data_IF_790708743194
#
_entry.id   IF_790708743194
#
_cell.length_a   1.000
_cell.length_b   1.000
_cell.length_c   1.000
_cell.angle_alpha   90.00
_cell.angle_beta   90.00
_cell.angle_gamma   90.00
#
_symmetry.space_group_name_H-M   'P 1'
#
loop_
_entity.id
_entity.type
_entity.pdbx_description
1 polymer ?
#
# COMPACT_ATOMS: atom_id res chain seq x y z
N UNK A 1 -12.62 11.04 -44.87
CA UNK A 1 -12.73 9.38 -43.92
C UNK A 1 -12.93 9.15 -43.13
N UNK A 2 -13.71 8.14 -42.84
CA UNK A 2 -15.07 8.07 -41.45
C UNK A 2 -13.46 7.85 -40.31
N UNK A 3 -14.40 8.34 -39.18
CA UNK A 3 -14.31 8.17 -37.88
C UNK A 3 -14.72 6.30 -37.17
N UNK A 4 -14.24 5.74 -36.42
CA UNK A 4 -14.44 4.15 -36.16
C UNK A 4 -13.23 3.51 -36.16
N UNK A 5 -12.60 2.57 -34.97
CA UNK A 5 -13.64 2.49 -33.92
C UNK A 5 -12.21 2.10 -32.56
N UNK A 6 -12.43 3.25 -31.77
CA UNK A 6 -11.40 2.95 -30.74
C UNK A 6 -12.61 2.48 -29.94
N UNK A 7 -12.48 0.63 -29.41
CA UNK A 7 -13.05 0.26 -28.79
C UNK A 7 -12.94 0.95 -27.45
N UNK A 8 -13.78 1.40 -27.00
CA UNK A 8 -13.41 1.28 -25.59
C UNK A 8 -14.04 0.00 -24.33
N UNK A 9 -13.53 -0.58 -24.15
CA UNK A 9 -13.66 -1.49 -23.85
C UNK A 9 -14.62 -0.90 -21.97
N UNK A 10 -16.05 -0.98 -22.12
CA UNK A 10 -17.25 -0.16 -20.97
C UNK A 10 -16.30 -1.80 -19.74
N UNK A 11 -15.64 -1.16 -19.18
CA UNK A 11 -15.56 -1.88 -17.77
C UNK A 11 -17.10 -1.58 -16.64
N UNK A 12 -17.53 -2.77 -16.24
CA UNK A 12 -18.52 -2.84 -15.86
C UNK A 12 -18.32 -1.97 -14.19
N UNK A 13 -19.54 -1.43 -13.47
CA UNK A 13 -19.21 -0.93 -12.79
C UNK A 13 -19.34 -1.68 -11.61
N UNK A 14 -19.26 -2.88 -11.61
CA UNK A 14 -19.00 -4.10 -10.72
C UNK A 14 -17.51 -4.31 -10.65
N UNK A 15 -16.51 -3.97 -11.19
CA UNK A 15 -14.99 -4.19 -11.05
C UNK A 15 -14.75 -3.00 -9.67
N UNK A 16 -15.14 -3.19 -8.30
CA UNK A 16 -14.99 -2.45 -7.30
C UNK A 16 -13.65 -2.44 -7.03
N UNK A 17 -12.94 -1.59 -7.44
CA UNK A 17 -11.33 -0.93 -7.71
C UNK A 17 -10.83 -2.29 -6.20
N UNK A 18 -10.30 -3.38 -6.77
CA UNK A 18 -9.49 -4.24 -5.56
C UNK A 18 -7.99 -3.14 -5.79
N UNK A 19 -8.12 -2.65 -4.71
CA UNK A 19 -6.98 -1.99 -3.84
C UNK A 19 -5.48 -1.95 -4.64
N UNK A 20 -5.44 -1.36 -5.38
CA UNK A 20 -4.29 -1.47 -6.43
C UNK A 20 -3.25 -1.85 -5.60
N UNK A 21 -2.47 -3.01 -5.35
CA UNK A 21 -1.42 -4.00 -4.68
C UNK A 21 -0.47 -3.93 -5.41
N UNK A 22 1.03 -2.67 -4.83
CA UNK A 22 1.76 -2.78 -5.57
C UNK A 22 2.73 -3.56 -4.30
N UNK A 23 3.90 -4.46 -4.77
CA UNK A 23 4.62 -4.73 -3.53
C UNK A 23 5.75 -4.53 -4.29
N UNK A 24 6.34 -3.81 -2.51
CA UNK A 24 8.25 -3.43 -2.97
C UNK A 24 8.91 -4.20 -2.13
N UNK A 25 9.94 -4.10 -2.75
CA UNK A 25 10.93 -5.44 -2.15
C UNK A 25 12.28 -4.04 -1.17
N UNK A 26 12.09 -4.20 0.22
CA UNK A 26 13.26 -3.56 0.86
C UNK A 26 14.14 -4.23 2.07
N UNK A 27 15.32 -3.63 2.31
CA UNK A 27 16.09 -4.26 2.88
C UNK A 27 16.13 -3.88 4.46
N UNK A 28 16.22 -4.74 5.27
CA UNK A 28 16.65 -4.24 6.87
C UNK A 28 17.88 -5.18 6.88
N UNK A 29 18.37 -3.73 8.06
CA UNK A 29 19.42 -4.73 8.88
C UNK A 29 19.11 -5.72 9.67
N UNK A 30 20.51 -6.82 10.40
CA UNK A 30 19.67 -7.48 11.37
C UNK A 30 18.99 -7.24 12.88
N UNK A 31 19.27 -5.95 13.02
CA UNK A 31 18.84 -4.87 14.05
C UNK A 31 17.73 -4.58 13.77
N UNK A 32 17.22 -4.06 13.00
CA UNK A 32 16.21 -3.37 12.49
C UNK A 32 14.83 -4.92 12.56
N UNK A 33 14.86 -5.79 11.51
CA UNK A 33 14.08 -7.04 11.21
C UNK A 33 14.12 -7.74 12.87
N UNK A 34 15.05 -8.05 14.30
CA UNK A 34 14.43 -7.89 15.33
C UNK A 34 13.58 -7.04 16.22
N UNK A 35 13.60 -6.00 15.98
CA UNK A 35 12.73 -5.01 16.15
C UNK A 35 11.25 -5.02 15.89
N UNK A 36 11.23 -5.76 14.55
CA UNK A 36 10.15 -5.64 13.61
C UNK A 36 9.54 -6.94 14.52
N UNK A 37 10.19 -7.79 14.86
CA UNK A 37 9.41 -9.10 15.06
C UNK A 37 8.99 -9.21 16.37
N UNK A 38 9.54 -8.20 17.13
CA UNK A 38 8.81 -7.55 18.78
C UNK A 38 7.97 -6.86 18.23
N UNK A 39 7.87 -6.15 17.46
CA UNK A 39 6.33 -5.41 16.54
C UNK A 39 5.67 -6.30 16.17
N UNK A 40 5.72 -7.24 15.48
CA UNK A 40 4.95 -8.60 15.43
C UNK A 40 4.16 -9.35 16.43
N UNK A 41 4.42 -9.51 17.06
CA UNK A 41 4.35 -10.15 18.71
C UNK A 41 3.44 -9.22 19.14
N UNK A 42 3.95 -7.58 19.81
CA UNK A 42 3.25 -6.98 20.20
C UNK A 42 1.30 -6.25 19.73
N UNK A 43 1.89 -6.22 18.52
CA UNK A 43 0.65 -5.93 17.65
C UNK A 43 -0.79 -7.13 17.45
N UNK A 44 0.49 -8.57 17.44
CA UNK A 44 -0.16 -9.99 16.94
C UNK A 44 -0.75 -9.51 15.47
N UNK A 45 -0.18 -9.46 14.52
CA UNK A 45 -0.34 -9.54 13.21
C UNK A 45 0.81 -9.70 12.19
N UNK A 46 0.82 -10.24 11.12
CA UNK A 46 1.96 -10.63 10.04
C UNK A 46 2.85 -9.19 9.62
N UNK A 47 3.77 -9.61 9.16
CA UNK A 47 5.04 -8.39 8.79
C UNK A 47 4.77 -7.52 7.97
N UNK A 48 4.09 -8.13 6.68
CA UNK A 48 3.10 -6.78 5.77
C UNK A 48 2.73 -5.96 6.51
N UNK A 49 1.45 -6.49 7.82
CA UNK A 49 0.75 -5.48 8.52
C UNK A 49 1.41 -4.75 9.22
N UNK A 50 1.85 -4.84 9.66
CA UNK A 50 2.80 -4.50 10.81
C UNK A 50 4.09 -3.12 9.79
N UNK A 51 4.68 -3.48 9.13
CA UNK A 51 5.35 -2.58 8.21
C UNK A 51 4.86 -1.88 7.48
N UNK A 52 3.44 -2.16 6.83
CA UNK A 52 2.26 -1.26 6.39
C UNK A 52 2.08 -0.10 7.39
N UNK A 53 1.86 -0.41 8.83
CA UNK A 53 1.20 0.64 9.70
C UNK A 53 2.09 1.09 10.06
N UNK A 54 4.22 0.95 10.03
CA UNK A 54 4.61 1.60 9.94
C UNK A 54 5.01 2.92 9.33
N UNK A 55 4.74 2.32 7.51
CA UNK A 55 4.85 3.07 6.64
C UNK A 55 3.66 4.08 6.80
N UNK A 56 2.30 3.99 7.00
CA UNK A 56 1.39 4.39 7.01
C UNK A 56 1.69 5.63 8.40
N UNK A 57 2.29 5.16 9.22
CA UNK A 57 2.24 6.25 10.61
C UNK A 57 3.59 7.47 10.02
N UNK A 58 4.65 6.79 9.38
CA UNK A 58 5.82 8.05 9.02
C UNK A 58 5.48 8.91 7.93
N UNK A 59 4.34 8.15 7.01
CA UNK A 59 3.23 8.98 5.71
C UNK A 59 2.43 10.28 6.59
N UNK A 60 2.31 9.81 8.02
CA UNK A 60 0.69 11.05 8.17
C UNK A 60 2.00 11.70 9.29
N UNK A 61 3.13 11.33 10.04
CA UNK A 61 4.05 12.34 10.28
C UNK A 61 4.71 13.33 9.65
N UNK A 62 4.74 13.06 8.25
CA UNK A 62 5.59 13.59 7.27
C UNK A 62 4.50 14.38 6.66
N UNK A 63 3.63 14.30 6.90
CA UNK A 63 2.21 15.04 6.59
C UNK A 63 1.88 15.12 4.78
N UNK A 64 2.45 13.74 4.45
CA UNK A 64 1.86 13.21 3.36
C UNK A 64 0.92 12.31 2.84
N UNK A 65 -0.17 11.97 4.39
CA UNK A 65 -1.50 11.68 4.31
C UNK A 65 -2.33 12.25 5.32
N UNK A 66 -1.76 13.80 5.41
CA UNK A 66 -2.72 15.09 6.02
C UNK A 66 -2.79 15.24 4.90
N UNK A 67 -3.79 15.63 4.06
CA UNK A 67 -4.11 16.68 3.04
C UNK A 67 -4.80 17.71 3.86
N UNK A 68 -3.81 18.91 3.52
CA UNK A 68 -4.42 20.51 3.55
C UNK A 68 -5.42 20.42 2.15
N UNK A 69 -6.79 20.36 2.58
CA UNK A 69 -7.80 20.77 2.15
C UNK A 69 -8.80 21.16 2.72
#
# INVERSE_FOLDING_TARGET
MSKKDLKETKRSPEEKMKAETVVVKGTLTVNQREILRKFIGIIGSNEQDVVGKIITLWLYNEGHLTEKK
#
